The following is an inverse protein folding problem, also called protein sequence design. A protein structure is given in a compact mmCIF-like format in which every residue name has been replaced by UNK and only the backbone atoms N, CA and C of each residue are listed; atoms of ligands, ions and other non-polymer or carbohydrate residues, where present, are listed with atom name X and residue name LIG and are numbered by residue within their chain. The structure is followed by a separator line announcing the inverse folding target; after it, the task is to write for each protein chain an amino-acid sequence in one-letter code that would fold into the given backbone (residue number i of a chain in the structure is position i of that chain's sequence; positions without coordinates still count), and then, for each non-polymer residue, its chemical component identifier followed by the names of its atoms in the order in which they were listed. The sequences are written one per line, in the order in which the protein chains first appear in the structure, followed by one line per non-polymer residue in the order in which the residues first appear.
data_IF_503219470124
#
_entry.id   IF_503219470124
#
_cell.length_a   1.000
_cell.length_b   1.000
_cell.length_c   1.000
_cell.angle_alpha   90.00
_cell.angle_beta   90.00
_cell.angle_gamma   90.00
#
_symmetry.space_group_name_H-M   'P 1'
#
loop_
_entity.id
_entity.type
_entity.pdbx_description
1 polymer ?
#
# COMPACT_ATOMS: atom_id res chain seq x y z
N UNK A 1 20.86 8.07 17.53
CA UNK A 1 20.86 6.77 17.00
C UNK A 1 21.70 6.22 15.98
N UNK A 2 22.14 5.20 15.60
CA UNK A 2 23.02 4.83 14.43
C UNK A 2 22.13 4.93 13.02
N UNK A 3 22.90 5.11 12.35
CA UNK A 3 22.07 5.02 10.12
C UNK A 3 21.35 3.98 10.19
N UNK A 4 21.52 2.85 10.65
CA UNK A 4 20.48 2.09 10.19
C UNK A 4 19.50 1.33 11.33
N UNK A 5 19.80 2.10 11.90
CA UNK A 5 18.30 2.61 12.99
C UNK A 5 17.65 3.72 12.19
N UNK A 6 18.04 4.50 11.59
CA UNK A 6 17.22 5.91 11.08
C UNK A 6 16.91 4.75 9.54
N UNK A 7 17.45 4.42 9.15
CA UNK A 7 17.11 3.97 7.99
C UNK A 7 15.85 3.21 8.25
N UNK A 8 16.17 2.48 8.90
CA UNK A 8 14.49 1.54 9.45
C UNK A 8 13.04 2.22 9.90
N UNK A 9 13.23 3.00 10.60
CA UNK A 9 12.42 4.23 10.53
C UNK A 9 11.87 5.12 9.51
N UNK A 10 12.56 5.69 8.46
CA UNK A 10 12.49 5.99 7.44
C UNK A 10 11.66 5.39 6.20
N UNK A 11 11.98 3.61 6.62
CA UNK A 11 11.38 2.83 5.92
C UNK A 11 9.78 2.52 5.90
N UNK A 12 9.62 2.44 7.48
CA UNK A 12 8.64 2.19 8.45
C UNK A 12 7.73 3.78 7.84
N UNK A 13 7.85 4.44 7.91
CA UNK A 13 7.28 6.25 7.48
C UNK A 13 6.56 5.77 6.10
N UNK A 14 7.96 5.98 4.87
CA UNK A 14 7.33 5.33 3.66
C UNK A 14 6.20 4.60 3.38
N UNK A 15 6.37 3.52 4.04
CA UNK A 15 5.49 2.72 4.61
C UNK A 15 3.63 2.96 4.66
N UNK A 16 4.34 3.65 5.98
CA UNK A 16 3.16 4.67 6.25
C UNK A 16 2.13 5.46 5.42
N UNK A 17 2.96 6.14 4.79
CA UNK A 17 2.59 7.04 3.49
C UNK A 17 2.40 6.33 2.37
N UNK A 18 2.66 5.03 2.30
CA UNK A 18 1.67 4.11 1.06
C UNK A 18 0.63 3.87 1.63
N UNK A 19 0.52 3.59 2.99
CA UNK A 19 -0.99 3.37 3.30
C UNK A 19 -2.44 4.63 3.48
N UNK A 20 -1.51 5.36 3.44
CA UNK A 20 -2.08 6.90 3.25
C UNK A 20 -3.03 7.06 2.11
N UNK A 21 -2.07 6.83 1.30
CA UNK A 21 -2.10 7.19 -0.07
C UNK A 21 -3.11 5.95 -0.82
N UNK A 22 -2.92 4.34 -0.17
CA UNK A 22 -4.23 3.53 -0.76
C UNK A 22 -5.48 3.83 -0.07
N UNK A 23 -5.71 4.11 1.34
CA UNK A 23 -7.15 4.71 2.11
C UNK A 23 -7.52 5.54 1.12
N UNK A 24 -6.85 6.89 1.06
CA UNK A 24 -7.23 8.05 -0.12
C UNK A 24 -7.73 7.33 -1.13
N UNK A 25 -7.23 6.75 -1.87
CA UNK A 25 -7.49 6.21 -3.30
C UNK A 25 -8.60 5.06 -3.82
N UNK A 26 -8.88 4.26 -2.20
CA UNK A 26 -10.10 3.41 -2.17
C UNK A 26 -11.02 4.62 -2.04
N UNK A 27 -11.38 5.42 -1.23
CA UNK A 27 -12.30 6.24 -0.84
C UNK A 27 -12.66 6.92 -2.21
N UNK A 28 -11.55 7.51 -3.19
CA UNK A 28 -11.46 8.31 -4.44
C UNK A 28 -12.36 7.31 -5.59
N UNK A 29 -12.13 5.99 -5.17
CA UNK A 29 -12.72 4.86 -7.01
C UNK A 29 -13.82 4.72 -6.73
N UNK A 30 -14.54 4.85 -4.94
CA UNK A 30 -15.96 3.89 -4.95
C UNK A 30 -16.98 4.66 -6.00
N UNK A 31 -17.34 5.79 -5.96
CA UNK A 31 -18.00 5.92 -7.11
C UNK A 31 -18.19 5.79 -8.33
N UNK A 32 -16.65 5.05 -8.78
CA UNK A 32 -16.63 4.41 -9.97
C UNK A 32 -16.95 3.25 -10.44
N UNK A 33 -16.78 2.24 -9.62
CA UNK A 33 -17.06 0.65 -9.73
C UNK A 33 -17.95 0.66 -8.79
N UNK A 34 -18.83 1.06 -8.30
CA UNK A 34 -20.15 0.19 -7.84
C UNK A 34 -20.21 -0.98 -6.99
N UNK A 35 -20.25 -1.71 -9.08
CA UNK A 35 -20.44 -3.40 -9.04
C UNK A 35 -19.30 -3.85 -8.50
N UNK A 36 -17.90 -3.64 -8.04
CA UNK A 36 -16.62 -3.70 -6.89
C UNK A 36 -16.93 -3.64 -5.66
N UNK A 37 -18.21 -3.02 -5.00
CA UNK A 37 -18.44 -2.43 -3.79
C UNK A 37 -17.60 -3.42 -2.55
N UNK A 38 -18.07 -4.22 -2.45
CA UNK A 38 -17.28 -5.62 -1.45
C UNK A 38 -15.61 -4.97 -1.48
N UNK A 39 -15.44 -5.80 -2.72
CA UNK A 39 -13.98 -5.27 -2.81
C UNK A 39 -13.21 -4.22 -2.60
N UNK A 40 -13.89 -3.79 -2.67
CA UNK A 40 -13.12 -2.02 -2.53
C UNK A 40 -13.17 -1.80 -0.89
N UNK A 41 -14.43 -1.93 -0.31
CA UNK A 41 -14.58 -2.35 1.10
C UNK A 41 -13.90 -2.58 1.73
N UNK A 42 -13.03 -3.85 1.71
CA UNK A 42 -12.23 -4.95 1.75
C UNK A 42 -11.19 -4.60 1.93
N UNK A 43 -10.47 -3.76 0.57
CA UNK A 43 -9.42 -3.10 0.62
C UNK A 43 -8.89 -2.15 1.06
N UNK A 44 -10.21 -0.87 1.22
CA UNK A 44 -9.88 0.03 2.59
C UNK A 44 -9.86 -0.08 3.56
N UNK A 45 -10.83 -0.99 3.72
CA UNK A 45 -10.43 -1.72 5.41
C UNK A 45 -8.93 -2.53 5.70
N UNK A 46 -8.97 -3.02 5.01
CA UNK A 46 -7.27 -3.39 5.22
C UNK A 46 -6.13 -2.72 5.10
N UNK A 47 -6.33 -1.37 4.38
CA UNK A 47 -5.56 -0.50 4.20
C UNK A 47 -5.69 0.70 5.74
N UNK A 48 -6.91 0.92 5.85
CA UNK A 48 -7.21 1.31 7.22
C UNK A 48 -6.43 0.45 8.64
N UNK A 49 -6.74 -0.70 8.51
CA UNK A 49 -6.34 -1.40 9.85
C UNK A 49 -4.17 -1.44 10.26
N UNK A 50 -4.03 -1.73 8.49
CA UNK A 50 -2.66 -0.99 8.63
C UNK A 50 -2.08 -0.41 8.85
N UNK A 51 -2.43 1.01 8.17
CA UNK A 51 -2.01 2.44 8.35
C UNK A 51 -2.64 2.82 9.80
N UNK A 52 -3.46 2.12 10.91
CA UNK A 52 -3.59 2.50 12.04
C UNK A 52 -2.47 1.52 13.02
N UNK A 53 -2.44 0.40 12.48
CA UNK A 53 -1.31 -0.48 13.31
C UNK A 53 0.35 0.05 13.18
N UNK A 54 0.71 0.56 11.98
CA UNK A 54 2.14 1.66 11.34
C UNK A 54 1.92 2.50 12.86
N UNK A 55 0.89 3.35 12.63
CA UNK A 55 1.21 4.76 13.71
C UNK A 55 1.27 4.27 14.58
N UNK A 56 0.67 3.28 15.22
CA UNK A 56 0.54 2.82 16.96
C UNK A 56 2.54 2.62 17.04
N UNK A 57 2.55 1.56 16.10
CA UNK A 57 4.27 1.26 16.03
C UNK A 57 5.23 2.03 16.36
N UNK A 58 5.38 3.36 15.26
CA UNK A 58 5.85 4.66 15.11
C UNK A 58 5.67 5.26 16.81
N UNK A 59 4.55 5.20 16.95
CA UNK A 59 4.29 6.27 18.64
C UNK A 59 4.43 5.37 19.78
N UNK A 60 4.43 3.92 19.50
CA UNK A 60 5.06 2.87 20.62
C UNK A 60 6.38 2.84 20.97
N UNK A 61 7.60 3.26 19.67
CA UNK A 61 8.95 3.73 19.33
C UNK A 61 9.46 5.27 19.92
N UNK A 62 8.32 5.73 20.01
CA UNK A 62 8.42 7.06 20.25
C UNK A 62 8.36 8.41 19.66
N UNK A 63 8.36 7.77 18.09
CA UNK A 63 8.16 8.38 17.07
C UNK A 63 6.97 9.07 16.59
N UNK A 64 7.28 9.95 15.98
CA UNK A 64 6.22 10.81 15.42
C UNK A 64 5.89 10.71 13.96
N UNK A 65 4.28 9.44 14.19
CA UNK A 65 4.02 9.37 12.32
C UNK A 65 3.90 10.68 11.99
N UNK A 66 4.53 10.56 10.29
CA UNK A 66 4.10 11.63 9.28
C UNK A 66 2.27 11.39 9.26
N UNK A 67 1.69 12.59 9.02
CA UNK A 67 0.40 13.29 8.72
C UNK A 67 0.43 12.47 6.85
N UNK A 68 -0.69 12.15 6.72
CA UNK A 68 -1.19 11.94 5.32
C UNK A 68 -1.07 13.31 4.61
N UNK A 69 -0.63 13.13 3.14
CA UNK A 69 -0.90 14.20 2.39
C UNK A 69 -2.32 15.08 2.39
N UNK A 70 -1.58 16.26 1.69
CA UNK A 70 -3.57 17.14 1.25
C UNK A 70 -4.10 16.18 0.58
N UNK A 71 -3.56 15.94 -0.56
CA UNK A 71 -4.15 15.01 -1.81
C UNK A 71 -2.85 14.12 -2.80
N UNK A 72 -3.53 12.78 -3.33
CA UNK A 72 -2.68 11.91 -4.07
C UNK A 72 -2.66 12.43 -5.14
N UNK A 73 -1.96 12.16 -5.90
CA UNK A 73 -2.23 11.87 -7.91
C UNK A 73 -2.30 10.58 -8.21
N UNK A 74 -3.36 10.00 -8.67
CA UNK A 74 -3.23 8.50 -9.36
C UNK A 74 -2.68 8.88 -10.82
N UNK A 75 -2.51 7.93 -11.05
CA UNK A 75 -1.37 7.81 -12.66
C UNK A 75 -1.94 8.44 -13.88
N UNK A 76 -3.44 8.96 -13.84
CA UNK A 76 -4.50 9.48 -14.42
C UNK A 76 -5.43 9.80 -14.08
N UNK A 77 -6.24 10.58 -14.19
CA UNK A 77 -7.16 11.29 -13.33
C UNK A 77 -8.47 10.12 -13.16
N UNK A 78 -9.27 10.10 -12.59
CA UNK A 78 -10.12 9.03 -12.27
C UNK A 78 -11.16 9.27 -12.80
N UNK A 79 -12.31 8.92 -13.74
CA UNK A 79 -12.77 9.37 -14.48
C UNK A 79 -14.63 8.42 -14.98
N UNK A 80 -13.79 6.75 -14.68
CA UNK A 80 -14.32 5.61 -15.22
C UNK A 80 -13.90 4.70 -14.68
N UNK A 81 -14.56 3.37 -14.74
CA UNK A 81 -14.26 2.35 -14.00
C UNK A 81 -13.01 1.67 -14.21
N UNK A 82 -12.06 1.82 -15.50
CA UNK A 82 -11.30 1.42 -16.42
C UNK A 82 -9.99 2.36 -15.41
N UNK A 83 -10.26 3.60 -15.02
CA UNK A 83 -8.92 4.88 -14.64
C UNK A 83 -9.13 3.89 -12.86
N UNK A 84 -10.37 4.04 -12.37
CA UNK A 84 -10.45 3.88 -11.23
C UNK A 84 -9.93 1.93 -10.62
N UNK A 85 -9.96 1.00 -11.55
CA UNK A 85 -8.86 0.09 -11.02
C UNK A 85 -7.20 0.51 -11.27
N UNK A 86 -7.07 1.44 -13.15
CA UNK A 86 -5.62 1.60 -12.87
C UNK A 86 -4.74 2.11 -11.67
N UNK A 87 -5.63 3.02 -10.86
CA UNK A 87 -5.42 3.83 -9.70
C UNK A 87 -5.28 2.64 -8.26
N UNK A 88 -6.23 1.86 -7.91
CA UNK A 88 -5.85 0.48 -7.20
C UNK A 88 -4.96 -0.08 -7.59
N UNK A 89 -4.65 -0.29 -8.48
CA UNK A 89 -3.23 -1.57 -8.91
C UNK A 89 -2.53 -0.45 -8.80
N UNK A 90 -2.02 0.48 -8.63
CA UNK A 90 -1.60 1.58 -8.56
C UNK A 90 -0.24 1.74 -7.10
N UNK A 91 -1.58 2.05 -6.07
CA UNK A 91 -1.23 1.98 -4.69
C UNK A 91 -1.31 0.42 -4.26
N UNK A 92 -1.63 -0.54 -4.84
CA UNK A 92 -1.01 -1.84 -4.33
C UNK A 92 -0.07 -1.77 -4.75
N UNK A 93 0.43 -1.78 -5.70
CA UNK A 93 2.25 -2.03 -6.02
C UNK A 93 2.64 -1.28 -5.39
N UNK A 94 2.42 0.35 -5.32
CA UNK A 94 3.40 1.36 -4.49
C UNK A 94 3.42 0.46 -2.81
N UNK A 95 1.99 0.25 -2.59
CA UNK A 95 2.85 -0.34 -1.35
C UNK A 95 3.25 -2.32 -1.11
N UNK A 96 3.49 -2.65 -1.94
CA UNK A 96 3.93 -3.75 -2.47
C UNK A 96 5.83 -2.98 -2.46
N UNK A 97 6.18 -1.90 -2.74
CA UNK A 97 7.52 -1.68 -2.96
C UNK A 97 7.84 -1.00 -1.57
N UNK A 98 7.01 -0.40 -1.01
CA UNK A 98 7.44 0.35 0.55
C UNK A 98 7.50 -0.81 1.53
N UNK A 99 6.56 -2.04 1.65
CA UNK A 99 6.97 -2.64 2.59
C UNK A 99 7.93 -3.87 2.59
N UNK A 100 8.06 -4.04 1.09
CA UNK A 100 9.86 -4.49 0.66
C UNK A 100 10.39 -3.82 1.26
N UNK A 101 10.87 -2.13 0.91
CA UNK A 101 12.31 -1.36 1.57
C UNK A 101 12.03 -1.88 3.29
N UNK A 102 10.74 -1.89 4.02
CA UNK A 102 10.82 -2.10 5.48
C UNK A 102 11.45 -3.10 5.56
N UNK A 103 11.14 -4.62 5.15
CA UNK A 103 11.60 -6.05 5.11
C UNK A 103 13.56 -5.63 4.81
N UNK A 104 13.79 -4.91 3.55
CA UNK A 104 15.29 -4.58 3.50
C UNK A 104 15.93 -4.04 4.69
N UNK A 105 15.14 -2.98 4.94
CA UNK A 105 16.07 -2.03 6.21
C UNK A 105 15.81 -2.63 7.69
N UNK A 106 15.13 -3.72 8.27
CA UNK A 106 14.97 -4.05 9.76
C UNK A 106 15.53 -4.97 9.75
N UNK A 107 15.98 -5.52 11.02
CA UNK A 107 16.38 -6.72 12.05
C UNK A 107 15.62 -7.28 12.43
N UNK A 108 14.77 -6.62 13.11
CA UNK A 108 13.29 -6.55 13.97
C UNK A 108 12.52 -8.02 13.07
N UNK A 109 12.97 -9.47 13.36
CA UNK A 109 11.68 -10.51 12.92
C UNK A 109 10.48 -10.35 12.70
N UNK A 110 9.89 -9.49 13.80
CA UNK A 110 8.38 -9.31 14.05
C UNK A 110 7.89 -8.64 12.57
N UNK A 111 8.98 -7.37 12.48
CA UNK A 111 8.18 -6.09 11.72
C UNK A 111 8.83 -6.63 10.25
N UNK A 112 9.88 -7.86 9.82
CA UNK A 112 10.28 -8.47 8.81
C UNK A 112 9.04 -8.98 8.45
N UNK A 113 8.21 -10.03 9.27
CA UNK A 113 7.16 -11.12 9.05
C UNK A 113 5.60 -9.96 8.76
N UNK A 114 5.46 -9.17 9.71
CA UNK A 114 4.48 -8.29 9.59
C UNK A 114 4.53 -7.31 7.92
N UNK A 115 5.35 -6.79 7.26
CA UNK A 115 5.98 -5.93 6.60
C UNK A 115 6.01 -7.38 5.16
N UNK A 116 6.39 -8.47 5.36
CA UNK A 116 5.86 -9.58 4.77
C UNK A 116 4.18 -9.92 4.24
N UNK A 117 3.84 -9.91 5.30
CA UNK A 117 2.40 -10.27 5.19
C UNK A 117 1.55 -8.91 4.42
N UNK A 118 2.02 -7.79 4.77
CA UNK A 118 1.57 -6.66 4.07
C UNK A 118 1.79 -6.89 2.96
N UNK A 119 3.20 -6.92 2.12
CA UNK A 119 3.28 -7.09 1.01
C UNK A 119 2.34 -8.21 0.60
N UNK A 120 2.59 -8.99 0.76
CA UNK A 120 1.47 -10.03 0.41
C UNK A 120 0.28 -10.12 -0.13
N UNK A 121 -0.78 -9.24 0.84
CA UNK A 121 -1.88 -8.89 0.74
C UNK A 121 -2.06 -7.79 -0.16
N UNK A 122 -1.04 -6.72 -0.36
CA UNK A 122 -1.00 -6.19 -1.31
C UNK A 122 -1.07 -6.98 -2.99
N UNK A 123 -0.02 -7.81 -3.07
CA UNK A 123 0.24 -8.48 -4.38
C UNK A 123 -0.84 -8.99 -4.50
N UNK A 124 -1.84 -9.92 -3.84
CA UNK A 124 -2.96 -10.50 -4.24
C UNK A 124 -4.24 -9.35 -4.41
N UNK A 125 -4.21 -8.23 -4.18
CA UNK A 125 -5.10 -7.38 -4.39
C UNK A 125 -4.52 -6.75 -5.79
N UNK A 126 -3.84 -6.20 -6.14
CA UNK A 126 -3.04 -5.92 -7.13
C UNK A 126 -3.50 -7.17 -8.42
N UNK A 127 -3.11 -8.37 -8.40
CA UNK A 127 -3.64 -9.58 -8.79
C UNK A 127 -4.76 -9.24 -9.18
N UNK A 128 -5.94 -9.33 -8.06
CA UNK A 128 -7.25 -9.46 -8.44
C UNK A 128 -7.92 -8.24 -9.06
N UNK A 129 -7.07 -6.75 -8.77
CA UNK A 129 -7.50 -5.98 -10.12
C UNK A 129 -7.35 -5.92 -11.09
N UNK A 130 -6.27 -6.63 -11.47
CA UNK A 130 -5.92 -6.50 -13.19
C UNK A 130 -6.49 -7.50 -13.60
N UNK A 131 -7.00 -8.48 -13.00
CA UNK A 131 -8.24 -9.32 -13.30
C UNK A 131 -9.18 -8.83 -13.71
N UNK A 132 -9.72 -8.28 -12.63
CA UNK A 132 -11.16 -7.57 -13.23
C UNK A 132 -10.82 -6.33 -14.44
N UNK A 133 -9.66 -5.95 -13.99
CA UNK A 133 -9.51 -4.83 -15.59
C UNK A 133 -9.36 -5.93 -16.90
N UNK A 134 -9.12 -6.99 -16.89
CA UNK A 134 -8.82 -7.80 -18.09
C UNK A 134 -7.34 -7.55 -18.31
N UNK A 135 -6.29 -7.37 -17.35
CA UNK A 135 -4.65 -7.40 -17.84
C UNK A 135 -4.17 -8.63 -17.61
N UNK A 136 -3.31 -9.07 -18.74
CA UNK A 136 -2.29 -10.07 -18.65
C UNK A 136 -1.16 -10.00 -19.11
N UNK A 137 0.44 -10.60 -18.35
CA UNK A 137 -0.50 -11.62 -17.09
C UNK A 137 -1.11 -10.56 -15.53
N UNK A 138 -1.94 -11.55 -14.91
CA UNK A 138 -2.60 -10.54 -13.77
C UNK A 138 -1.48 -10.71 -12.83
N UNK A 139 -0.56 -11.50 -12.40
CA UNK A 139 0.11 -11.90 -11.02
C UNK A 139 1.88 -11.50 -11.88
N UNK A 140 2.22 -10.23 -11.01
CA UNK A 140 3.40 -9.84 -11.06
C UNK A 140 4.84 -10.82 -10.42
N UNK A 141 5.64 -11.26 -11.17
CA UNK A 141 6.96 -11.34 -10.29
C UNK A 141 7.52 -11.06 -9.38
N UNK A 142 7.97 -11.13 -8.40
CA UNK A 142 8.66 -10.18 -7.26
C UNK A 142 8.09 -9.47 -7.15
N UNK A 143 6.89 -9.22 -6.16
CA UNK A 143 6.07 -7.90 -5.97
C UNK A 143 6.97 -6.96 -5.39
N UNK A 144 7.04 -5.68 -5.19
CA UNK A 144 7.74 -4.41 -5.06
C UNK A 144 9.03 -4.35 -5.44
N UNK A 145 8.89 -4.94 -6.39
CA UNK A 145 10.69 -4.88 -7.06
C UNK A 145 9.97 -4.11 -8.24
N UNK A 146 11.20 -2.90 -8.59
CA UNK A 146 11.09 -2.36 -9.64
C UNK A 146 10.93 -3.24 -10.81
N UNK A 147 10.04 -3.02 -11.75
CA UNK A 147 9.85 -3.85 -13.10
C UNK A 147 10.45 -2.67 -14.20
N UNK A 148 11.75 -3.24 -14.41
CA UNK A 148 12.55 -2.80 -15.82
C UNK A 148 11.28 -3.01 -17.00
#
# INVERSE_FOLDING_TARGET
MNQAANSSVDALQEALAAEHAAVWTYGLVSAFIEQQGPAVAEGANAHRARRDTTERALRDAGLQPRPPAPAYLPPQPVDSAASAMAALIAVETDACAAWRGVMERTDDQARRKSALDALTQSAIRATRWRRTAGITPAATPLPGTAVG
#
